data_IF_458807666864
#
_entry.id   IF_458807666864
#
_cell.length_a   1.000
_cell.length_b   1.000
_cell.length_c   1.000
_cell.angle_alpha   90.00
_cell.angle_beta   90.00
_cell.angle_gamma   90.00
#
_symmetry.space_group_name_H-M   'P 1'
#
loop_
_entity.id
_entity.type
_entity.pdbx_description
1 polymer ?
#
# COMPACT_ATOMS: atom_id res chain seq x y z
N UNK A 1 -25.53 15.49 -2.31
CA UNK A 1 -24.41 14.85 -1.89
C UNK A 1 -23.82 13.66 -2.62
N UNK A 2 -23.01 14.05 -3.29
CA UNK A 2 -22.32 12.94 -4.08
C UNK A 2 -21.46 11.82 -3.04
N UNK A 3 -22.00 10.61 -2.86
CA UNK A 3 -21.67 9.26 -2.39
C UNK A 3 -20.25 9.29 -3.02
N UNK A 4 -19.00 9.62 -2.78
CA UNK A 4 -17.67 9.18 -3.35
C UNK A 4 -17.74 7.22 -3.26
N UNK A 5 -18.24 7.36 -4.67
CA UNK A 5 -18.51 5.69 -4.28
C UNK A 5 -17.31 4.74 -4.83
N UNK A 6 -17.18 3.81 -4.47
CA UNK A 6 -15.93 2.85 -4.29
C UNK A 6 -15.26 2.88 -5.64
N UNK A 7 -16.41 2.72 -6.52
CA UNK A 7 -16.52 3.01 -8.43
C UNK A 7 -15.19 4.28 -8.36
N UNK A 8 -15.50 5.10 -7.93
CA UNK A 8 -14.91 6.52 -8.13
C UNK A 8 -13.25 6.66 -7.81
N UNK A 9 -13.08 5.94 -6.43
CA UNK A 9 -11.98 5.03 -5.86
C UNK A 9 -11.24 4.35 -6.84
N UNK A 10 -11.76 3.44 -7.38
CA UNK A 10 -11.59 1.94 -8.07
C UNK A 10 -11.07 3.01 -9.59
N UNK A 11 -11.89 3.90 -9.92
CA UNK A 11 -11.66 4.74 -11.57
C UNK A 11 -9.97 5.15 -10.98
N UNK A 12 -9.91 5.99 -10.49
CA UNK A 12 -8.72 6.83 -10.04
C UNK A 12 -7.67 5.54 -9.69
N UNK A 13 -7.95 4.67 -9.30
CA UNK A 13 -7.00 3.74 -8.79
C UNK A 13 -6.24 3.42 -9.78
N UNK A 14 -7.34 2.67 -11.25
CA UNK A 14 -7.55 2.46 -12.02
C UNK A 14 -6.43 3.50 -13.72
N UNK A 15 -7.02 4.66 -13.10
CA UNK A 15 -6.29 5.68 -13.89
C UNK A 15 -4.31 6.08 -13.76
N UNK A 16 -4.36 5.60 -11.84
CA UNK A 16 -3.05 5.62 -11.71
C UNK A 16 -2.24 4.66 -11.87
N UNK A 17 -2.65 3.31 -11.96
CA UNK A 17 -2.16 2.08 -12.41
C UNK A 17 -1.86 2.03 -13.75
N UNK A 18 -2.89 2.68 -14.80
CA UNK A 18 -2.07 2.61 -16.14
C UNK A 18 -0.61 4.18 -16.15
N UNK A 19 -1.08 4.69 -15.42
CA UNK A 19 -0.02 5.92 -15.49
C UNK A 19 1.16 5.08 -15.34
N UNK A 20 1.73 4.31 -13.80
CA UNK A 20 2.47 4.15 -13.32
C UNK A 20 3.08 3.01 -13.51
N UNK A 21 1.92 1.89 -13.90
CA UNK A 21 2.07 0.43 -14.34
C UNK A 21 1.83 -0.47 -12.87
N UNK A 22 1.31 -1.81 -13.70
CA UNK A 22 1.25 -2.92 -12.13
C UNK A 22 2.92 -3.09 -11.52
N UNK A 23 3.97 -2.81 -12.96
CA UNK A 23 5.23 -2.98 -12.15
C UNK A 23 5.99 -2.61 -11.10
N UNK A 24 5.39 -0.88 -11.14
CA UNK A 24 5.88 -0.04 -9.89
C UNK A 24 5.32 -0.20 -8.59
N UNK A 25 4.08 -0.73 -8.90
CA UNK A 25 3.01 -0.77 -7.97
C UNK A 25 3.25 -2.11 -6.86
N UNK A 26 3.77 -2.87 -7.13
CA UNK A 26 3.97 -4.27 -7.06
C UNK A 26 5.35 -3.88 -5.95
N UNK A 27 6.57 -3.32 -6.80
CA UNK A 27 7.55 -3.39 -6.53
C UNK A 27 7.76 -2.16 -4.57
N UNK A 28 6.98 -1.05 -5.13
CA UNK A 28 6.80 -0.37 -4.04
C UNK A 28 6.08 -1.00 -2.79
N UNK A 29 4.83 -2.37 -3.45
CA UNK A 29 4.02 -2.59 -2.23
C UNK A 29 4.98 -3.55 -1.82
N UNK A 30 6.06 -4.55 -2.39
CA UNK A 30 6.99 -5.06 -1.96
C UNK A 30 7.86 -4.50 -0.84
N UNK A 31 8.43 -3.17 -1.30
CA UNK A 31 9.64 -2.44 -0.48
C UNK A 31 8.77 -2.01 1.01
N UNK A 32 7.41 -1.65 0.79
CA UNK A 32 7.05 -1.18 1.80
C UNK A 32 6.21 -2.55 3.16
N UNK A 33 5.64 -3.63 2.13
CA UNK A 33 5.87 -4.96 3.06
C UNK A 33 6.49 -5.17 4.12
N UNK A 34 7.95 -5.23 3.03
CA UNK A 34 9.09 -5.90 4.10
C UNK A 34 9.50 -4.84 5.36
N UNK A 35 9.70 -3.78 5.09
CA UNK A 35 9.76 -2.61 6.03
C UNK A 35 8.55 -2.12 7.13
N UNK A 36 7.54 -2.40 6.87
CA UNK A 36 6.41 -2.93 7.88
C UNK A 36 6.73 -4.09 8.73
N UNK A 37 7.18 -5.16 8.09
CA UNK A 37 7.33 -6.34 8.92
C UNK A 37 8.70 -6.48 9.92
N UNK A 38 9.48 -5.53 9.03
CA UNK A 38 10.68 -5.24 10.18
C UNK A 38 10.47 -4.41 11.30
N UNK A 39 9.74 -2.87 10.55
CA UNK A 39 9.12 -2.24 11.82
C UNK A 39 8.49 -3.46 13.16
N UNK A 40 7.43 -3.88 12.56
CA UNK A 40 6.61 -4.88 13.10
C UNK A 40 7.72 -6.13 14.13
N UNK A 41 8.42 -6.37 13.64
CA UNK A 41 9.32 -7.47 14.07
C UNK A 41 10.32 -6.81 15.44
N UNK A 42 10.65 -5.96 14.93
CA UNK A 42 11.21 -4.40 16.13
C UNK A 42 10.66 -4.60 17.30
N UNK A 43 9.34 -3.58 16.94
CA UNK A 43 8.84 -3.44 18.23
C UNK A 43 8.83 -4.84 18.45
N UNK A 44 8.16 -5.93 18.26
CA UNK A 44 7.79 -7.09 19.28
C UNK A 44 9.47 -7.66 19.75
N UNK A 45 10.42 -7.12 19.49
CA UNK A 45 11.29 -7.56 20.49
C UNK A 45 11.59 -6.54 21.61
N UNK A 46 11.33 -5.18 21.09
CA UNK A 46 10.85 -4.02 22.20
C UNK A 46 9.99 -4.19 23.30
N UNK A 47 9.20 -4.80 23.27
CA UNK A 47 8.16 -5.31 24.10
C UNK A 47 8.29 -6.78 24.77
N UNK A 48 9.36 -7.16 24.65
CA UNK A 48 9.73 -8.61 25.21
C UNK A 48 10.98 -8.10 26.28
N UNK A 49 11.92 -7.29 25.92
CA UNK A 49 12.63 -6.90 27.23
C UNK A 49 11.80 -5.91 28.33
#
# INVERSE_FOLDING_TARGET
MMKFGFIEILLIAGVILLIFGPSRFGLVGRSLKKSVEEYKSESKKDLKE
#
